data_IF_857711981247
#
_entry.id   IF_857711981247
#
_cell.length_a   1.000
_cell.length_b   1.000
_cell.length_c   1.000
_cell.angle_alpha   90.00
_cell.angle_beta   90.00
_cell.angle_gamma   90.00
#
_symmetry.space_group_name_H-M   'P 1'
#
loop_
_entity.id
_entity.type
_entity.pdbx_description
1 polymer ?
#
# COMPACT_ATOMS: atom_id res chain seq x y z
N UNK A 1 -5.82 -3.35 -23.62
CA UNK A 1 -6.48 -4.57 -23.46
C UNK A 1 -5.82 -5.84 -23.89
N UNK A 2 -5.76 -6.89 -22.90
CA UNK A 2 -4.97 -7.56 -23.39
C UNK A 2 -5.27 -9.08 -24.52
N UNK A 3 -6.08 -8.24 -25.42
CA UNK A 3 -6.72 -9.19 -26.49
C UNK A 3 -7.58 -10.45 -26.43
N UNK A 4 -8.15 -10.43 -24.66
CA UNK A 4 -9.03 -11.14 -24.60
C UNK A 4 -10.50 -10.73 -24.23
N UNK A 5 -11.65 -10.97 -25.09
CA UNK A 5 -13.18 -11.07 -25.16
C UNK A 5 -13.74 -12.76 -24.70
N UNK A 6 -14.65 -11.96 -23.07
CA UNK A 6 -15.32 -13.38 -22.54
C UNK A 6 -16.89 -12.48 -22.84
N UNK A 7 -17.84 -13.61 -23.17
CA UNK A 7 -19.42 -12.67 -23.24
C UNK A 7 -19.54 -13.27 -21.84
N UNK A 8 -18.81 -14.16 -20.92
CA UNK A 8 -19.41 -14.65 -19.66
C UNK A 8 -19.81 -13.00 -18.56
N UNK A 9 -20.25 -12.74 -18.49
CA UNK A 9 -19.95 -11.36 -17.56
C UNK A 9 -19.41 -12.33 -15.80
N UNK A 10 -19.76 -13.01 -15.81
CA UNK A 10 -19.17 -13.60 -13.90
C UNK A 10 -17.55 -13.90 -14.39
N UNK A 11 -16.89 -14.41 -15.46
CA UNK A 11 -15.42 -14.34 -15.42
C UNK A 11 -14.68 -13.16 -15.47
N UNK A 12 -15.54 -11.48 -15.91
CA UNK A 12 -14.97 -10.41 -15.68
C UNK A 12 -15.19 -10.08 -14.52
N UNK A 13 -16.19 -10.45 -13.39
CA UNK A 13 -16.43 -10.46 -12.38
C UNK A 13 -15.49 -10.76 -11.39
N UNK A 14 -15.29 -11.95 -11.48
CA UNK A 14 -14.17 -13.02 -10.83
C UNK A 14 -13.09 -12.15 -10.96
N UNK A 15 -12.63 -11.71 -12.39
CA UNK A 15 -11.04 -11.01 -12.86
C UNK A 15 -10.98 -9.79 -11.58
N UNK A 16 -12.34 -9.10 -11.81
CA UNK A 16 -12.72 -7.77 -11.30
C UNK A 16 -12.21 -7.59 -9.66
N UNK A 17 -12.29 -8.96 -9.21
CA UNK A 17 -12.35 -9.35 -7.63
C UNK A 17 -11.32 -9.84 -7.21
N UNK A 18 -10.53 -10.81 -8.20
CA UNK A 18 -8.78 -10.96 -7.66
C UNK A 18 -8.39 -10.01 -7.78
N UNK A 19 -7.89 -9.09 -9.18
CA UNK A 19 -7.46 -7.49 -9.04
C UNK A 19 -7.83 -6.71 -7.99
N UNK A 20 -8.78 -6.48 -7.32
CA UNK A 20 -9.01 -6.24 -6.07
C UNK A 20 -9.12 -6.44 -5.16
N UNK A 21 -8.48 -7.67 -4.83
CA UNK A 21 -8.30 -8.45 -3.52
C UNK A 21 -6.97 -8.63 -3.54
N UNK A 22 -5.98 -8.26 -4.75
CA UNK A 22 -4.60 -8.48 -4.85
C UNK A 22 -4.10 -7.15 -4.64
N UNK A 23 -4.82 -5.82 -4.96
CA UNK A 23 -4.48 -4.46 -4.28
C UNK A 23 -4.76 -4.37 -3.01
N UNK A 24 -6.07 -4.64 -2.39
CA UNK A 24 -5.98 -5.04 -0.77
C UNK A 24 -5.02 -4.84 -0.13
N UNK A 25 -4.81 -6.39 -0.57
CA UNK A 25 -3.86 -7.02 0.40
C UNK A 25 -2.60 -6.50 0.19
N UNK A 26 -1.80 -5.69 -0.80
CA UNK A 26 -0.68 -4.98 -0.79
C UNK A 26 -1.25 -3.41 -0.28
N UNK A 27 -2.31 -2.99 -0.06
CA UNK A 27 -2.20 -1.90 0.31
C UNK A 27 -2.56 -2.19 2.57
N UNK A 28 -3.14 -3.37 2.81
CA UNK A 28 -3.46 -3.28 3.87
C UNK A 28 -1.69 -3.69 4.57
N UNK A 29 -0.84 -4.33 3.74
CA UNK A 29 0.04 -4.74 4.39
C UNK A 29 1.08 -3.25 4.59
N UNK A 30 1.12 -2.65 3.45
CA UNK A 30 1.70 -0.95 3.18
C UNK A 30 0.90 0.09 4.47
N UNK A 31 -0.27 -0.06 4.89
CA UNK A 31 -1.25 0.29 6.11
C UNK A 31 -0.78 -0.45 7.07
N UNK A 32 0.08 -1.08 7.43
CA UNK A 32 0.45 -1.93 8.54
C UNK A 32 2.14 -1.44 8.80
N UNK A 33 2.95 -1.31 7.62
CA UNK A 33 4.44 -0.44 7.63
C UNK A 33 4.16 1.13 8.10
N UNK A 34 2.99 1.68 7.45
CA UNK A 34 2.56 3.01 7.76
C UNK A 34 2.45 3.42 9.25
N UNK A 35 1.76 2.13 9.59
CA UNK A 35 1.73 2.28 11.19
C UNK A 35 2.33 1.88 12.19
N UNK A 36 3.38 1.02 11.94
CA UNK A 36 4.69 0.87 12.89
C UNK A 36 5.53 2.39 12.82
N UNK A 37 5.71 2.61 11.21
CA UNK A 37 6.21 3.91 11.17
C UNK A 37 6.18 4.94 12.12
N UNK A 38 4.57 5.41 12.28
CA UNK A 38 4.20 6.38 12.54
C UNK A 38 3.98 6.11 14.16
N UNK A 39 3.92 4.76 15.00
CA UNK A 39 4.01 4.65 15.98
C UNK A 39 5.34 4.90 16.69
N UNK A 40 6.62 4.54 15.97
CA UNK A 40 8.30 5.34 16.23
C UNK A 40 7.91 6.25 16.45
N UNK A 41 7.57 7.07 15.83
CA UNK A 41 7.83 8.17 15.44
C UNK A 41 6.98 9.53 17.34
N UNK A 42 5.58 8.36 17.29
CA UNK A 42 5.33 9.42 18.27
C UNK A 42 5.95 8.55 19.98
N UNK A 43 6.55 7.49 19.89
CA UNK A 43 7.40 7.26 21.63
C UNK A 43 8.75 8.55 21.31
N UNK A 44 9.21 8.85 20.00
CA UNK A 44 10.65 9.44 20.32
C UNK A 44 9.83 10.93 20.73
N UNK A 45 8.96 11.15 20.36
CA UNK A 45 8.28 12.22 20.81
C UNK A 45 7.48 12.97 21.96
N UNK A 46 7.87 12.58 23.21
CA UNK A 46 6.97 12.67 24.12
C UNK A 46 6.57 13.90 25.00
N UNK A 47 6.27 14.89 23.77
CA UNK A 47 6.07 16.28 24.29
C UNK A 47 4.79 17.01 23.40
N UNK A 48 3.87 16.05 22.36
CA UNK A 48 2.32 16.68 22.46
C UNK A 48 1.22 16.30 22.63
N UNK A 49 0.89 17.17 23.72
CA UNK A 49 -0.51 16.90 23.76
C UNK A 49 -1.96 16.94 22.79
N UNK A 50 -2.73 15.76 22.98
CA UNK A 50 -4.16 16.30 21.88
C UNK A 50 -4.60 14.68 21.03
N UNK A 51 -5.45 14.53 21.28
CA UNK A 51 -5.83 13.22 20.01
C UNK A 51 -6.27 13.97 18.41
N UNK A 52 -4.86 14.57 17.64
CA UNK A 52 -4.65 14.62 16.64
C UNK A 52 -5.47 13.30 15.65
N UNK A 53 -6.30 13.38 14.96
CA UNK A 53 -6.91 12.48 14.00
C UNK A 53 -5.58 11.81 13.70
N UNK A 54 -5.21 10.33 13.69
CA UNK A 54 -4.43 9.87 12.84
C UNK A 54 -4.60 10.03 11.47
N UNK A 55 -4.09 10.74 10.46
CA UNK A 55 -4.31 10.77 9.49
C UNK A 55 -3.13 9.88 8.59
N UNK A 56 -3.19 8.67 8.67
CA UNK A 56 -1.80 7.67 7.33
C UNK A 56 -1.98 8.11 6.58
N UNK A 57 -0.71 8.42 6.04
CA UNK A 57 -0.64 8.99 4.60
C UNK A 57 1.00 7.69 3.89
N UNK A 58 0.30 7.09 3.30
CA UNK A 58 1.44 6.07 2.35
C UNK A 58 2.28 6.65 1.77
N UNK A 59 3.19 6.14 1.93
CA UNK A 59 4.84 6.49 1.50
C UNK A 59 5.54 5.27 0.77
N UNK A 60 6.19 6.10 -0.29
CA UNK A 60 7.52 5.15 -0.81
C UNK A 60 8.20 3.99 0.69
N UNK A 61 8.21 4.53 1.51
CA UNK A 61 8.73 3.90 2.99
C UNK A 61 7.92 2.69 3.35
N UNK A 62 6.59 3.09 3.42
CA UNK A 62 5.40 1.89 3.58
C UNK A 62 5.60 0.66 2.34
N UNK A 63 5.21 1.50 1.17
CA UNK A 63 4.82 0.76 -0.25
C UNK A 63 6.19 -0.11 -0.45
N UNK A 64 7.44 0.06 -0.49
CA UNK A 64 8.21 -0.57 -1.19
C UNK A 64 8.64 -1.57 -0.47
N UNK A 65 8.81 -1.62 1.10
CA UNK A 65 8.92 -2.91 1.62
C UNK A 65 7.77 -4.27 1.38
N UNK A 66 6.25 -3.38 1.04
CA UNK A 66 5.41 -4.24 1.44
C UNK A 66 4.95 -4.52 -0.67
N UNK A 67 5.16 -3.84 -1.49
CA UNK A 67 5.83 -4.69 -2.59
C UNK A 67 7.21 -6.19 -2.54
N UNK A 68 7.78 -5.70 -2.02
CA UNK A 68 9.17 -6.44 -2.15
C UNK A 68 8.75 -8.07 -1.70
N UNK A 69 7.97 -8.31 -0.40
CA UNK A 69 7.23 -9.67 -0.25
C UNK A 69 6.24 -9.87 -1.51
N UNK A 70 6.23 -9.36 -1.92
CA UNK A 70 5.32 -9.85 -3.33
C UNK A 70 6.37 -10.19 -4.61
N UNK A 71 8.03 -9.45 -3.99
CA UNK A 71 8.97 -10.18 -5.11
C UNK A 71 8.76 -8.94 -6.31
N UNK A 72 8.32 -8.12 -6.00
CA UNK A 72 8.18 -6.55 -6.88
C UNK A 72 9.04 -5.61 -6.20
N UNK A 73 10.24 -5.36 -7.27
CA UNK A 73 11.16 -4.17 -6.78
C UNK A 73 10.75 -2.86 -7.62
N UNK A 74 10.17 -1.75 -6.67
CA UNK A 74 9.85 -0.65 -6.64
C UNK A 74 11.21 0.17 -5.67
N UNK A 75 12.04 0.93 -7.45
CA UNK A 75 12.83 2.08 -7.02
C UNK A 75 12.83 3.54 -7.35
N UNK A 76 12.67 4.07 -6.56
CA UNK A 76 11.71 5.50 -6.59
C UNK A 76 13.52 6.64 -6.27
N UNK A 77 14.20 7.06 -6.94
CA UNK A 77 15.42 8.25 -6.63
C UNK A 77 14.81 9.22 -5.75
N UNK A 78 15.39 9.66 -5.28
CA UNK A 78 15.20 10.89 -4.20
C UNK A 78 15.06 12.28 -5.34
N UNK A 79 16.29 12.90 -6.46
CA UNK A 79 16.04 13.14 -6.81
C UNK A 79 16.59 13.47 -8.15
N UNK A 80 16.59 13.84 -9.33
CA UNK A 80 16.89 13.34 -10.18
C UNK A 80 17.95 14.47 -10.51
N UNK A 81 19.29 13.90 -11.15
CA UNK A 81 20.23 14.78 -11.56
C UNK A 81 20.23 15.05 -12.75
#
# INVERSE_FOLDING_TARGET
MSGFESQDPRLIRLIALASQKFLSDIANDALQHCKMRTSSQIVQSKNQKGPKEKKYVMTMEDLVPALQEYGIIAKKPHYFV
#
